data_IF_022662860005
#
_entry.id   IF_022662860005
#
_cell.length_a   1.000
_cell.length_b   1.000
_cell.length_c   1.000
_cell.angle_alpha   90.00
_cell.angle_beta   90.00
_cell.angle_gamma   90.00
#
_symmetry.space_group_name_H-M   'P 1'
#
loop_
_entity.id
_entity.type
_entity.pdbx_description
1 polymer ?
#
# COMPACT_ATOMS: atom_id res chain seq x y z
N UNK A 1 -23.47 -12.89 -8.83
CA UNK A 1 -22.21 -13.00 -9.48
C UNK A 1 -21.90 -11.31 -10.02
N UNK A 2 -21.13 -10.80 -9.79
CA UNK A 2 -20.18 -9.73 -9.89
C UNK A 2 -19.69 -9.75 -10.94
N UNK A 3 -19.58 -8.26 -11.85
CA UNK A 3 -18.72 -8.47 -12.98
C UNK A 3 -17.31 -7.26 -12.74
N UNK A 4 -17.54 -6.58 -11.56
CA UNK A 4 -16.67 -5.44 -11.06
C UNK A 4 -15.40 -6.37 -11.00
N UNK A 5 -14.50 -5.61 -11.54
CA UNK A 5 -13.00 -6.72 -11.57
C UNK A 5 -12.02 -5.04 -10.92
N UNK A 6 -10.83 -5.37 -10.05
CA UNK A 6 -10.27 -5.28 -9.47
C UNK A 6 -8.73 -5.59 -9.98
N UNK A 7 -7.19 -4.74 -10.35
CA UNK A 7 -6.55 -5.46 -10.46
C UNK A 7 -5.65 -6.00 -8.98
N UNK A 8 -5.84 -7.11 -8.25
CA UNK A 8 -4.98 -7.14 -7.20
C UNK A 8 -3.82 -7.66 -7.66
N UNK A 9 -2.99 -7.49 -6.97
CA UNK A 9 -1.00 -8.18 -6.57
C UNK A 9 -0.69 -8.89 -5.81
N UNK A 10 -1.72 -8.82 -4.91
CA UNK A 10 -1.20 -9.63 -3.48
C UNK A 10 -2.83 -9.94 -3.01
N UNK A 11 -2.63 -11.08 -2.12
CA UNK A 11 -2.92 -11.24 -1.35
C UNK A 11 -3.16 -12.02 0.18
N UNK A 12 -2.79 -11.32 1.32
CA UNK A 12 -2.27 -11.73 2.28
C UNK A 12 -2.80 -12.04 3.29
N UNK A 13 -2.84 -13.52 3.48
CA UNK A 13 -3.46 -13.74 5.20
C UNK A 13 -2.88 -13.33 6.37
N UNK A 14 -3.57 -13.42 7.61
CA UNK A 14 -2.62 -13.84 8.50
C UNK A 14 -1.59 -12.36 9.00
N UNK A 15 -1.97 -11.36 7.86
CA UNK A 15 -1.86 -9.99 9.09
C UNK A 15 -1.96 -9.67 9.78
N UNK A 16 -1.09 -9.06 10.64
CA UNK A 16 -1.20 -8.44 11.90
C UNK A 16 -0.82 -7.45 12.57
N UNK A 17 0.16 -6.53 10.89
CA UNK A 17 0.50 -5.07 10.86
C UNK A 17 -0.76 -3.77 10.33
N UNK A 18 -1.61 -4.32 9.67
CA UNK A 18 -2.04 -4.24 9.04
C UNK A 18 -3.93 -3.33 9.41
N UNK A 19 -4.00 -3.40 10.60
CA UNK A 19 -5.30 -3.31 11.46
C UNK A 19 -5.35 -4.37 13.09
N UNK A 20 -6.28 -4.05 13.63
CA UNK A 20 -6.78 -4.73 14.43
C UNK A 20 -7.12 -6.08 14.42
N UNK A 21 -6.46 -7.06 15.11
CA UNK A 21 -6.26 -8.72 15.05
C UNK A 21 -5.87 -9.51 13.73
N UNK A 22 -6.05 -10.43 13.36
CA UNK A 22 -5.28 -11.28 12.25
C UNK A 22 -6.48 -10.91 10.97
N UNK A 23 -6.13 -10.05 10.05
CA UNK A 23 -6.42 -9.94 8.89
C UNK A 23 -5.93 -10.18 7.85
N UNK A 24 -6.73 -10.69 6.82
CA UNK A 24 -6.38 -10.52 5.16
C UNK A 24 -6.44 -9.75 4.68
N UNK A 25 -5.12 -9.49 4.19
CA UNK A 25 -4.87 -8.01 3.33
C UNK A 25 -5.25 -8.21 1.83
N UNK A 26 -5.73 -7.05 1.45
CA UNK A 26 -5.93 -7.62 -0.25
C UNK A 26 -5.32 -6.29 -1.04
N UNK A 27 -4.26 -6.82 -1.78
CA UNK A 27 -3.34 -5.09 -2.11
C UNK A 27 -3.77 -5.16 -3.33
N UNK A 28 -4.55 -4.04 -4.10
CA UNK A 28 -5.03 -3.54 -5.48
C UNK A 28 -3.60 -2.81 -6.08
N UNK A 29 -3.50 -2.16 -6.93
CA UNK A 29 -2.94 -1.56 -7.84
C UNK A 29 -3.58 -0.21 -8.31
N UNK A 30 -2.77 0.67 -8.80
CA UNK A 30 -3.09 2.17 -9.21
C UNK A 30 -3.18 2.77 -7.67
N UNK A 31 -2.11 3.86 -8.15
CA UNK A 31 -1.93 4.65 -6.85
C UNK A 31 -1.41 6.23 -7.59
N UNK A 32 -2.54 6.92 -6.44
CA UNK A 32 -2.25 8.81 -7.20
C UNK A 32 -0.94 9.55 -7.22
N UNK A 33 -0.17 8.76 -5.85
CA UNK A 33 0.88 9.24 -5.45
C UNK A 33 1.91 8.60 -6.17
N UNK A 34 3.30 9.24 -5.92
CA UNK A 34 4.97 8.51 -6.49
C UNK A 34 5.66 8.45 -5.24
N UNK A 35 5.30 8.07 -3.92
CA UNK A 35 5.91 8.65 -2.91
C UNK A 35 7.46 7.81 -2.85
N UNK A 36 8.41 9.02 -2.73
CA UNK A 36 9.81 8.62 -2.57
C UNK A 36 10.15 7.12 -1.85
N UNK A 37 9.43 6.77 -0.86
CA UNK A 37 9.72 5.76 -0.33
C UNK A 37 8.69 4.74 -0.45
N UNK A 38 8.04 4.50 -1.40
CA UNK A 38 6.52 3.59 -1.79
C UNK A 38 7.55 2.23 -1.91
N UNK A 39 6.60 1.36 -0.91
CA UNK A 39 7.30 -0.38 -0.48
C UNK A 39 6.61 -0.96 -1.38
N UNK A 40 5.57 -0.45 -2.42
CA UNK A 40 4.97 -1.43 -3.45
C UNK A 40 5.27 -0.50 -4.99
N UNK A 41 6.25 -0.12 -5.17
CA UNK A 41 6.53 0.53 -6.61
C UNK A 41 5.47 0.09 -7.98
N UNK A 42 5.42 -1.57 -7.77
CA UNK A 42 4.56 -1.77 -8.96
C UNK A 42 3.08 -1.54 -8.60
N UNK A 43 2.60 -1.53 -7.43
CA UNK A 43 1.02 -0.54 -7.62
C UNK A 43 1.13 0.75 -8.25
N UNK A 44 1.99 1.52 -8.69
CA UNK A 44 1.68 2.54 -9.16
C UNK A 44 1.33 3.02 -10.59
N UNK A 45 1.40 1.12 -11.17
CA UNK A 45 0.71 1.49 -12.54
C UNK A 45 -0.72 0.61 -12.76
N UNK A 46 -1.55 1.71 -13.31
CA UNK A 46 -2.93 1.47 -13.29
C UNK A 46 -3.15 0.14 -14.58
N UNK A 47 -2.08 -0.73 -14.54
CA UNK A 47 -2.30 -1.98 -15.47
C UNK A 47 -1.20 -2.97 -14.68
N UNK A 48 -1.65 -4.26 -15.20
CA UNK A 48 -1.13 -5.35 -14.97
C UNK A 48 0.64 -5.52 -15.74
N UNK A 49 1.57 -5.55 -14.88
CA UNK A 49 2.76 -5.57 -14.91
C UNK A 49 3.51 -6.97 -14.90
N UNK A 50 4.74 -7.06 -15.29
CA UNK A 50 6.32 -8.28 -14.90
C UNK A 50 6.83 -7.82 -13.69
N UNK A 51 7.08 -8.40 -13.13
CA UNK A 51 8.45 -8.10 -11.79
C UNK A 51 9.07 -9.13 -12.37
N UNK A 52 10.65 -8.52 -12.53
CA UNK A 52 11.38 -9.49 -12.54
C UNK A 52 12.05 -10.08 -11.22
N UNK A 53 12.11 -11.04 -10.21
CA UNK A 53 12.95 -10.92 -9.23
C UNK A 53 14.25 -11.81 -9.08
N UNK A 54 15.24 -10.84 -9.19
CA UNK A 54 16.88 -11.43 -9.82
C UNK A 54 17.39 -12.34 -8.68
N UNK A 55 17.13 -12.42 -7.84
CA UNK A 55 17.71 -13.65 -6.82
C UNK A 55 17.44 -14.95 -6.92
N UNK A 56 15.85 -15.20 -7.72
CA UNK A 56 15.13 -16.24 -8.08
C UNK A 56 15.82 -16.72 -9.54
N UNK A 57 16.32 -16.07 -9.94
CA UNK A 57 16.53 -16.47 -11.56
C UNK A 57 17.70 -17.19 -11.76
N UNK A 58 17.95 -18.08 -12.73
CA UNK A 58 18.98 -19.02 -12.57
C UNK A 58 19.54 -18.81 -13.88
N UNK A 59 19.22 -17.33 -14.67
CA UNK A 59 19.73 -16.93 -15.52
C UNK A 59 19.53 -18.03 -17.15
N UNK A 60 18.63 -18.50 -16.84
CA UNK A 60 18.41 -19.34 -18.46
C UNK A 60 17.42 -19.00 -19.85
N UNK A 61 17.59 -17.47 -19.82
CA UNK A 61 17.15 -16.78 -20.65
C UNK A 61 16.29 -17.19 -22.11
N UNK A 62 15.08 -17.68 -21.36
CA UNK A 62 14.10 -18.51 -21.92
C UNK A 62 12.83 -17.40 -22.15
N UNK A 63 13.06 -16.69 -21.02
CA UNK A 63 12.20 -15.42 -21.36
C UNK A 63 12.19 -14.52 -22.56
N UNK A 64 13.56 -14.18 -22.94
CA UNK A 64 13.85 -13.78 -24.11
C UNK A 64 12.92 -14.35 -25.38
N UNK A 65 13.14 -15.94 -25.72
CA UNK A 65 12.10 -16.82 -26.61
C UNK A 65 10.56 -16.38 -26.59
N UNK A 66 9.96 -16.66 -25.32
CA UNK A 66 8.67 -16.03 -25.48
C UNK A 66 8.05 -15.07 -24.96
N UNK A 67 9.12 -14.24 -24.95
CA UNK A 67 8.75 -12.28 -25.11
C UNK A 67 8.34 -12.21 -26.42
N UNK A 68 6.77 -12.03 -26.32
CA UNK A 68 5.92 -12.18 -28.13
C UNK A 68 5.51 -10.78 -28.43
N UNK A 69 5.87 -9.31 -27.40
CA UNK A 69 6.32 -7.76 -27.65
C UNK A 69 7.91 -7.93 -27.89
N UNK A 70 8.62 -8.80 -27.56
CA UNK A 70 10.17 -8.11 -27.92
C UNK A 70 11.00 -7.63 -26.48
N UNK A 71 10.15 -7.61 -25.75
CA UNK A 71 10.48 -6.45 -24.11
C UNK A 71 11.66 -7.23 -23.24
N UNK A 72 11.70 -8.01 -23.60
CA UNK A 72 12.81 -9.08 -23.04
C UNK A 72 14.01 -9.29 -23.75
N UNK A 73 15.43 -8.93 -23.48
CA UNK A 73 16.47 -8.71 -24.08
C UNK A 73 17.45 -9.78 -23.52
N UNK A 74 18.40 -10.26 -23.76
CA UNK A 74 19.69 -10.88 -23.55
C UNK A 74 21.04 -9.50 -22.64
N UNK A 75 21.19 -9.86 -21.69
CA UNK A 75 22.05 -9.13 -21.44
C UNK A 75 22.98 -8.27 -22.23
N UNK A 76 23.73 -7.35 -21.75
CA UNK A 76 25.38 -7.57 -22.60
C UNK A 76 26.28 -8.20 -22.16
N UNK A 77 26.47 -8.87 -20.90
CA UNK A 77 27.58 -10.36 -20.39
C UNK A 77 26.24 -11.63 -19.80
N UNK A 78 26.43 -12.61 -21.12
CA UNK A 78 26.18 -13.51 -20.60
C UNK A 78 26.33 -13.88 -19.06
N UNK A 79 25.26 -14.54 -18.28
CA UNK A 79 25.51 -14.39 -16.55
C UNK A 79 25.08 -13.55 -15.77
N UNK A 80 24.66 -12.31 -16.35
CA UNK A 80 23.84 -11.22 -15.85
C UNK A 80 21.92 -11.73 -16.02
N UNK A 81 21.55 -10.81 -15.20
CA UNK A 81 20.34 -10.74 -15.77
C UNK A 81 19.36 -9.98 -16.40
N UNK A 82 18.06 -10.98 -17.64
CA UNK A 82 17.46 -10.60 -18.70
C UNK A 82 17.62 -8.81 -18.45
N UNK A 83 17.27 -8.03 -19.12
CA UNK A 83 17.10 -7.09 -19.46
C UNK A 83 15.30 -6.28 -19.96
N UNK A 84 14.24 -5.98 -19.38
CA UNK A 84 13.55 -5.91 -19.43
C UNK A 84 12.89 -4.38 -19.79
N UNK A 85 11.89 -4.13 -20.92
CA UNK A 85 11.45 -2.92 -21.04
C UNK A 85 9.98 -2.81 -20.71
N UNK A 86 10.00 -1.92 -19.60
CA UNK A 86 8.82 -2.15 -18.77
C UNK A 86 7.11 -1.46 -19.67
N UNK A 87 8.22 -0.25 -20.11
CA UNK A 87 7.00 0.32 -20.79
C UNK A 87 6.12 -0.21 -21.93
N UNK A 88 6.67 -1.39 -22.61
CA UNK A 88 6.65 -2.30 -23.32
C UNK A 88 5.62 -3.00 -22.65
N UNK A 89 6.10 -3.84 -21.43
CA UNK A 89 5.44 -5.05 -20.63
C UNK A 89 4.69 -4.59 -20.24
N UNK A 90 4.09 -3.34 -19.55
CA UNK A 90 2.80 -2.96 -19.37
C UNK A 90 1.56 -2.30 -20.33
N UNK A 91 1.96 -2.91 -21.23
CA UNK A 91 1.17 -2.97 -22.62
C UNK A 91 0.49 -4.12 -23.11
N UNK A 92 1.56 -5.59 -22.74
CA UNK A 92 1.39 -6.50 -23.04
C UNK A 92 0.25 -7.39 -22.13
N UNK A 93 -0.55 -7.49 -23.01
CA UNK A 93 -1.72 -8.68 -22.63
C UNK A 93 -1.35 -10.44 -22.95
N UNK A 94 -0.18 -10.33 -23.37
CA UNK A 94 -0.11 -11.86 -23.16
C UNK A 94 0.98 -12.23 -21.56
N UNK A 95 0.88 -11.36 -20.52
CA UNK A 95 1.86 -11.32 -19.22
C UNK A 95 1.72 -12.77 -18.83
N UNK A 96 0.60 -13.25 -18.75
CA UNK A 96 0.69 -14.63 -18.30
C UNK A 96 1.64 -15.78 -18.91
N UNK A 97 2.20 -15.66 -20.29
CA UNK A 97 3.15 -15.98 -20.90
C UNK A 97 4.27 -16.30 -20.02
N UNK A 98 5.21 -14.82 -19.56
CA UNK A 98 5.97 -14.47 -19.43
C UNK A 98 6.19 -15.57 -17.33
N UNK A 99 4.56 -15.22 -16.77
CA UNK A 99 4.68 -15.69 -15.36
C UNK A 99 4.96 -17.30 -15.80
N UNK A 100 4.28 -18.27 -16.64
CA UNK A 100 4.40 -19.65 -16.36
C UNK A 100 5.12 -20.64 -17.46
N UNK A 101 6.33 -19.57 -18.26
CA UNK A 101 7.26 -20.20 -18.53
C UNK A 101 8.28 -19.80 -18.09
N UNK A 102 8.03 -18.86 -16.67
CA UNK A 102 9.53 -18.59 -16.07
C UNK A 102 9.42 -20.06 -14.58
N UNK A 103 9.72 -21.35 -15.30
CA UNK A 103 9.87 -22.62 -14.04
C UNK A 103 10.35 -22.33 -13.06
N UNK A 104 11.63 -21.40 -12.40
CA UNK A 104 12.01 -20.51 -11.26
C UNK A 104 10.96 -19.83 -10.37
N UNK A 105 9.89 -19.04 -11.21
CA UNK A 105 8.88 -18.23 -10.55
C UNK A 105 9.91 -16.86 -10.12
N UNK A 106 10.95 -16.50 -11.39
CA UNK A 106 11.45 -15.52 -11.45
C UNK A 106 10.85 -14.29 -11.96
N UNK A 107 9.82 -14.35 -12.76
CA UNK A 107 8.97 -13.57 -13.54
C UNK A 107 7.37 -14.10 -12.62
N UNK A 108 7.32 -12.60 -12.00
CA UNK A 108 5.59 -12.20 -11.33
C UNK A 108 4.67 -11.72 -12.01
N UNK A 109 3.74 -11.82 -12.42
CA UNK A 109 2.79 -11.04 -13.14
C UNK A 109 1.62 -10.39 -11.80
N UNK A 110 1.98 -8.92 -11.64
CA UNK A 110 1.43 -8.37 -10.73
C UNK A 110 0.38 -7.40 -11.04
N UNK A 111 -0.77 -7.72 -10.55
CA UNK A 111 -2.18 -7.10 -11.10
C UNK A 111 -2.82 -8.29 -11.52
N UNK A 112 -3.64 -9.10 -11.39
CA UNK A 112 -4.23 -9.76 -11.57
C UNK A 112 -5.80 -9.28 -11.74
N UNK A 113 -6.12 -9.48 -12.69
CA UNK A 113 -7.82 -8.72 -12.70
C UNK A 113 -8.52 -9.96 -12.08
N UNK A 114 -9.70 -9.33 -10.63
CA UNK A 114 -9.91 -10.28 -9.93
C UNK A 114 -11.29 -9.35 -9.34
N UNK A 115 -12.27 -10.45 -9.55
CA UNK A 115 -13.99 -9.87 -9.35
C UNK A 115 -14.21 -10.01 -8.17
N UNK A 116 -15.10 -9.11 -7.76
CA UNK A 116 -15.57 -9.37 -6.28
C UNK A 116 -15.30 -10.96 -5.69
N UNK A 117 -16.07 -11.47 -6.18
CA UNK A 117 -16.89 -13.10 -5.90
C UNK A 117 -15.34 -13.95 -5.62
N UNK A 118 -14.57 -13.80 -6.54
CA UNK A 118 -13.56 -14.38 -6.44
C UNK A 118 -12.36 -13.88 -5.29
N UNK A 119 -12.81 -12.71 -4.95
CA UNK A 119 -11.79 -11.99 -3.46
C UNK A 119 -12.14 -12.65 -2.53
N UNK A 120 -14.10 -12.86 -2.51
CA UNK A 120 -14.61 -13.16 -1.44
C UNK A 120 -14.24 -14.63 -1.45
N UNK A 121 -14.11 -15.44 -2.23
CA UNK A 121 -14.09 -17.15 -2.05
C UNK A 121 -12.28 -16.95 -1.06
N UNK A 122 -11.43 -16.48 -1.46
CA UNK A 122 -10.06 -16.44 -0.51
C UNK A 122 -10.85 -15.91 0.67
N UNK A 123 -11.52 -14.25 0.76
CA UNK A 123 -11.83 -13.96 2.63
C UNK A 123 -12.63 -15.15 2.97
N UNK A 124 -13.34 -15.45 2.51
CA UNK A 124 -14.45 -16.46 3.37
C UNK A 124 -13.56 -17.74 3.78
N UNK A 125 -12.15 -18.45 2.88
CA UNK A 125 -11.73 -19.03 3.61
C UNK A 125 -10.79 -18.64 4.24
N UNK A 126 -10.32 -17.51 4.50
CA UNK A 126 -9.61 -16.89 5.97
C UNK A 126 -10.40 -16.62 7.03
N UNK A 127 -11.39 -16.71 7.23
CA UNK A 127 -12.70 -15.86 7.51
C UNK A 127 -12.68 -16.78 8.96
N UNK A 128 -12.49 -18.09 9.32
CA UNK A 128 -12.11 -18.74 10.52
C UNK A 128 -11.17 -17.91 11.14
N UNK A 129 -9.91 -17.88 10.80
CA UNK A 129 -8.78 -17.01 11.65
C UNK A 129 -9.13 -15.45 11.73
N UNK A 130 -9.63 -15.08 11.41
CA UNK A 130 -10.42 -13.68 11.89
C UNK A 130 -10.91 -13.69 13.55
N UNK A 131 -9.55 -13.35 14.42
CA UNK A 131 -9.97 -13.21 15.71
C UNK A 131 -9.29 -11.67 16.31
N UNK A 132 -10.11 -11.61 17.55
CA UNK A 132 -9.71 -10.33 18.01
C UNK A 132 -9.69 -9.32 17.49
N UNK A 133 -10.95 -8.52 16.86
CA UNK A 133 -11.22 -7.73 15.76
C UNK A 133 -10.75 -8.00 14.69
N UNK A 134 -10.09 -9.05 13.77
CA UNK A 134 -9.85 -9.10 12.87
C UNK A 134 -11.01 -9.19 11.96
N UNK A 135 -10.25 -9.51 10.58
CA UNK A 135 -11.33 -9.01 9.20
C UNK A 135 -10.58 -8.93 8.37
N UNK A 136 -10.86 -8.22 7.36
CA UNK A 136 -9.98 -7.86 5.90
C UNK A 136 -9.58 -6.37 6.06
N UNK A 137 -8.31 -6.39 5.18
CA UNK A 137 -7.87 -4.88 5.07
C UNK A 137 -7.60 -5.00 3.46
N UNK A 138 -8.01 -3.51 2.65
CA UNK A 138 -7.80 -3.20 1.49
C UNK A 138 -6.57 -2.57 1.32
N UNK A 139 -5.96 -2.90 0.82
CA UNK A 139 -4.21 -1.61 0.89
C UNK A 139 -3.99 -1.55 -1.10
N UNK A 140 -2.59 -1.89 -0.83
CA UNK A 140 -1.67 -1.71 -1.92
C UNK A 140 -0.91 -0.45 -2.64
N UNK A 141 -1.78 0.49 -3.66
CA UNK A 141 -1.69 1.19 -4.10
C UNK A 141 -2.27 2.15 -2.97
N UNK A 142 -3.40 2.93 -3.67
CA UNK A 142 -4.82 3.57 -3.12
C UNK A 142 -6.29 2.57 -3.65
N UNK A 143 -6.65 2.14 -2.79
CA UNK A 143 -8.07 1.14 -2.50
C UNK A 143 -9.17 1.94 -3.50
N UNK A 144 -9.16 3.42 -3.71
CA UNK A 144 -10.10 4.51 -3.58
C UNK A 144 -10.15 4.58 -5.31
N UNK A 145 -8.79 3.82 -5.73
CA UNK A 145 -8.62 3.80 -7.28
C UNK A 145 -9.52 3.00 -7.91
N UNK A 146 -10.47 2.38 -7.10
CA UNK A 146 -11.05 0.88 -7.45
C UNK A 146 -12.10 1.05 -6.69
N UNK A 147 -13.06 2.46 -6.42
CA UNK A 147 -14.31 2.77 -5.75
C UNK A 147 -15.36 1.76 -5.66
N UNK A 148 -16.00 1.32 -6.80
CA UNK A 148 -17.15 0.96 -7.00
C UNK A 148 -17.12 -0.63 -6.82
N UNK A 149 -15.62 -1.26 -6.72
CA UNK A 149 -15.59 -2.81 -6.33
C UNK A 149 -14.82 -2.70 -4.94
N UNK A 150 -14.36 -1.80 -4.36
CA UNK A 150 -14.40 -1.41 -2.83
C UNK A 150 -15.55 -1.57 -1.83
N UNK A 151 -16.79 -0.61 -2.43
CA UNK A 151 -17.61 -0.63 -2.02
C UNK A 151 -18.48 -1.59 -2.14
N UNK A 152 -18.53 -2.65 -3.08
CA UNK A 152 -19.58 -3.70 -3.25
C UNK A 152 -18.54 -4.92 -2.71
N UNK A 153 -17.01 -4.81 -2.51
CA UNK A 153 -16.33 -5.99 -1.60
C UNK A 153 -16.60 -5.61 0.16
N UNK A 154 -16.60 -4.27 0.49
CA UNK A 154 -16.71 -4.25 1.78
C UNK A 154 -18.13 -4.71 2.18
N UNK A 155 -19.56 -4.03 1.64
CA UNK A 155 -20.67 -4.34 1.64
C UNK A 155 -20.80 -5.52 1.49
N UNK A 156 -20.31 -7.03 0.45
CA UNK A 156 -20.68 -8.08 0.57
C UNK A 156 -19.57 -8.81 2.15
N UNK A 157 -18.50 -8.08 2.50
CA UNK A 157 -17.90 -8.85 3.86
C UNK A 157 -18.88 -8.27 5.29
N UNK A 158 -19.54 -7.23 5.02
CA UNK A 158 -20.62 -6.48 6.24
C UNK A 158 -21.68 -7.27 6.27
N UNK A 159 -22.32 -7.93 4.90
CA UNK A 159 -23.51 -9.25 4.99
C UNK A 159 -22.46 -10.41 5.47
N UNK A 160 -21.88 -10.50 5.44
CA UNK A 160 -20.53 -11.94 6.29
C UNK A 160 -20.40 -11.78 7.37
N UNK A 161 -20.69 -10.58 7.88
CA UNK A 161 -20.12 -9.84 9.37
C UNK A 161 -18.66 -9.70 9.27
N UNK A 162 -18.00 -9.55 8.39
CA UNK A 162 -16.51 -9.46 8.50
C UNK A 162 -16.24 -8.06 8.51
N UNK A 163 -15.19 -7.85 9.42
CA UNK A 163 -14.97 -6.28 10.03
C UNK A 163 -13.99 -5.63 8.88
N UNK A 164 -14.33 -4.62 8.30
CA UNK A 164 -13.47 -3.85 7.19
C UNK A 164 -12.75 -2.96 7.36
N UNK A 165 -11.40 -3.08 6.92
CA UNK A 165 -10.40 -1.61 7.05
C UNK A 165 -10.13 -1.13 5.63
N UNK A 166 -9.90 -0.16 5.66
CA UNK A 166 -9.07 0.67 4.37
C UNK A 166 -7.75 1.29 4.66
N UNK A 167 -6.83 0.69 4.22
CA UNK A 167 -5.58 1.67 4.28
C UNK A 167 -5.29 2.62 2.95
N UNK A 168 -5.16 3.96 2.74
CA UNK A 168 -5.47 5.06 2.05
C UNK A 168 -4.65 6.56 2.40
N UNK A 169 -4.35 6.87 1.42
CA UNK A 169 -3.76 7.89 1.23
C UNK A 169 -4.85 9.19 0.97
N UNK A 170 -6.05 8.38 0.82
CA UNK A 170 -7.08 9.63 0.74
C UNK A 170 -7.13 10.54 -0.76
N UNK A 171 -6.42 10.55 -1.53
CA UNK A 171 -6.14 10.90 -2.64
C UNK A 171 -7.59 11.02 -3.37
N UNK A 172 -8.04 11.82 -3.17
CA UNK A 172 -9.58 11.26 -4.06
C UNK A 172 -10.91 12.47 -4.23
N UNK A 173 -11.76 12.09 -4.91
CA UNK A 173 -13.03 12.91 -4.77
C UNK A 173 -13.96 12.55 -3.80
N UNK A 174 -14.47 13.38 -2.86
CA UNK A 174 -15.40 13.03 -2.16
C UNK A 174 -16.81 12.14 -2.49
N UNK A 175 -17.16 12.18 -3.66
CA UNK A 175 -17.99 12.25 -4.18
C UNK A 175 -18.21 10.40 -4.31
N UNK A 176 -16.44 9.92 -4.57
CA UNK A 176 -16.16 8.46 -4.72
C UNK A 176 -15.58 8.05 -3.57
N UNK A 177 -15.31 8.88 -2.24
CA UNK A 177 -14.81 8.10 -1.12
C UNK A 177 -16.19 7.92 -0.12
N UNK A 178 -17.22 8.40 -0.15
CA UNK A 178 -18.06 8.48 1.15
C UNK A 178 -19.14 7.39 0.92
N UNK A 179 -19.30 6.75 -0.38
CA UNK A 179 -19.97 5.66 -0.68
C UNK A 179 -19.39 4.34 -0.07
N UNK A 180 -17.89 4.19 -0.44
CA UNK A 180 -17.13 3.42 0.65
C UNK A 180 -16.81 3.11 2.12
N UNK A 181 -17.37 4.24 2.75
CA UNK A 181 -17.17 5.02 3.81
C UNK A 181 -18.48 3.87 4.69
N UNK A 182 -19.28 4.51 3.89
CA UNK A 182 -20.61 3.33 4.48
C UNK A 182 -20.83 2.23 5.37
N UNK A 183 -19.46 1.56 4.45
CA UNK A 183 -19.20 -0.16 4.82
C UNK A 183 -17.88 -0.01 5.08
N UNK A 184 -17.21 1.28 5.57
CA UNK A 184 -15.77 0.93 6.15
C UNK A 184 -16.18 0.99 8.12
N UNK A 185 -15.26 0.07 8.54
CA UNK A 185 -15.13 0.29 10.17
C UNK A 185 -13.97 0.81 10.57
N UNK A 186 -13.18 0.38 9.41
CA UNK A 186 -11.71 1.33 10.13
C UNK A 186 -11.16 1.87 8.77
N UNK A 187 -10.75 3.02 8.93
CA UNK A 187 -9.40 4.09 7.99
C UNK A 187 -8.45 3.83 8.92
N UNK A 188 -6.61 3.39 8.25
CA UNK A 188 -5.69 3.37 8.55
C UNK A 188 -5.17 4.56 7.51
N UNK A 189 -5.41 5.59 8.21
CA UNK A 189 -4.93 6.85 7.10
C UNK A 189 -4.20 7.51 6.75
N UNK A 190 -3.10 7.48 5.98
CA UNK A 190 -2.22 8.26 5.82
C UNK A 190 -1.68 9.35 5.58
N UNK A 191 -0.88 9.92 6.82
CA UNK A 191 -0.62 11.69 6.68
C UNK A 191 0.97 11.45 6.33
N UNK A 192 1.64 11.81 5.67
CA UNK A 192 2.72 12.04 4.88
C UNK A 192 3.70 13.23 5.47
N UNK A 193 2.89 14.43 4.92
CA UNK A 193 3.84 15.88 5.45
C UNK A 193 2.50 16.49 5.55
N UNK A 194 2.89 18.00 6.45
CA UNK A 194 1.53 18.89 7.01
C UNK A 194 1.96 19.85 5.73
N UNK A 195 2.84 20.42 5.55
CA UNK A 195 3.31 21.29 4.46
C UNK A 195 2.65 20.61 3.02
N UNK A 196 2.35 21.21 1.88
CA UNK A 196 1.89 20.88 0.86
C UNK A 196 2.98 20.67 -0.62
N UNK A 197 3.92 22.13 -0.21
CA UNK A 197 4.85 22.16 -1.04
C UNK A 197 6.00 20.83 -0.84
N UNK A 198 6.38 20.66 0.33
CA UNK A 198 7.03 19.08 0.15
C UNK A 198 6.60 17.84 0.64
N UNK A 199 5.31 17.93 0.59
CA UNK A 199 3.88 16.79 0.46
C UNK A 199 4.35 16.22 -0.79
N UNK A 200 4.36 17.55 -1.76
CA UNK A 200 4.18 17.59 -3.69
C UNK A 200 5.41 16.91 -3.67
N UNK A 201 6.65 17.22 -3.28
CA UNK A 201 8.23 17.08 -3.59
C UNK A 201 8.13 15.36 -3.14
N UNK A 202 7.63 15.13 -2.32
CA UNK A 202 8.00 14.07 -1.72
C UNK A 202 6.86 12.81 -1.99
N UNK A 203 5.87 13.28 -2.84
CA UNK A 203 4.89 12.00 -3.34
C UNK A 203 4.03 12.42 -4.53
N UNK A 204 4.56 13.72 -5.13
CA UNK A 204 3.99 13.63 -6.27
C UNK A 204 2.98 14.42 -6.62
N UNK A 205 1.56 15.06 -5.47
CA UNK A 205 0.99 15.77 -5.37
C UNK A 205 0.33 16.74 -3.76
N UNK A 206 -0.31 17.50 -3.66
CA UNK A 206 -0.48 18.34 -3.08
C UNK A 206 -1.20 17.53 -1.97
N UNK A 207 -1.12 18.04 -0.26
CA UNK A 207 -1.51 16.97 0.55
C UNK A 207 -3.20 17.70 1.04
N UNK A 208 -3.80 18.94 0.33
CA UNK A 208 -4.62 19.39 0.65
C UNK A 208 -6.26 18.82 0.24
N UNK A 209 -6.09 18.04 -0.54
CA UNK A 209 -7.40 17.19 -0.40
C UNK A 209 -7.23 16.31 0.25
N UNK A 210 -6.50 15.47 0.70
CA UNK A 210 -5.76 14.39 1.61
C UNK A 210 -6.89 14.91 2.81
N UNK A 211 -5.97 15.62 3.15
CA UNK A 211 -6.44 16.91 4.46
C UNK A 211 -7.88 17.00 4.94
N UNK A 212 -8.49 17.54 3.69
CA UNK A 212 -10.14 17.81 3.93
C UNK A 212 -10.68 16.33 3.47
N UNK A 213 -10.27 15.80 2.92
CA UNK A 213 -11.25 14.27 2.80
C UNK A 213 -10.87 13.59 4.36
N UNK A 214 -9.73 13.86 5.12
CA UNK A 214 -9.78 13.27 6.29
C UNK A 214 -10.55 14.06 7.31
N UNK A 215 -10.26 15.21 7.30
CA UNK A 215 -11.91 16.01 8.13
C UNK A 215 -12.89 15.69 8.26
N UNK A 216 -13.67 15.76 6.82
CA UNK A 216 -14.87 15.21 6.49
C UNK A 216 -14.84 13.97 6.67
N UNK A 217 -14.25 12.85 7.12
CA UNK A 217 -14.17 11.27 7.43
C UNK A 217 -14.82 11.83 9.10
N UNK A 218 -13.85 12.49 9.59
CA UNK A 218 -13.84 12.56 11.45
C UNK A 218 -15.39 13.29 11.51
N UNK A 219 -15.89 14.77 10.32
CA UNK A 219 -17.32 15.20 10.63
C UNK A 219 -18.66 14.49 10.23
N UNK A 220 -18.45 14.21 9.32
CA UNK A 220 -19.64 13.51 8.22
C UNK A 220 -19.66 11.70 8.96
N UNK A 221 -18.73 11.39 9.22
CA UNK A 221 -18.81 9.55 9.23
C UNK A 221 -18.65 9.16 10.65
N UNK A 222 -19.14 7.61 11.10
CA UNK A 222 -18.70 7.16 12.04
C UNK A 222 -17.62 6.34 12.03
N UNK A 223 -17.17 6.32 10.61
CA UNK A 223 -15.70 5.52 10.28
C UNK A 223 -14.82 5.89 11.21
N UNK A 224 -13.92 4.54 11.59
CA UNK A 224 -12.67 5.26 12.89
C UNK A 224 -12.02 5.18 12.12
N UNK A 225 -11.21 6.12 12.65
CA UNK A 225 -9.59 6.42 11.53
C UNK A 225 -8.03 6.87 12.55
N UNK A 226 -7.67 5.81 12.40
CA UNK A 226 -5.78 5.79 12.82
C UNK A 226 -5.15 6.24 12.33
N UNK A 227 -4.41 7.64 12.30
CA UNK A 227 -3.51 8.40 11.29
C UNK A 227 -2.30 7.40 11.41
N UNK A 228 -1.59 6.86 10.34
CA UNK A 228 -0.35 6.68 9.61
C UNK A 228 0.69 7.25 9.60
N UNK A 229 1.64 7.13 10.08
CA UNK A 229 2.80 8.37 9.21
C UNK A 229 3.74 7.42 9.34
N UNK A 230 4.23 7.41 7.97
CA UNK A 230 5.84 6.88 8.20
C UNK A 230 7.05 7.50 7.86
N UNK A 231 7.55 7.27 9.02
CA UNK A 231 8.64 8.33 9.35
C UNK A 231 10.16 7.77 8.80
N UNK A 232 10.27 9.03 7.88
CA UNK A 232 11.41 8.35 6.79
C UNK A 232 12.40 10.07 7.04
N UNK A 233 13.64 9.62 7.83
CA UNK A 233 15.22 10.24 7.70
C UNK A 233 15.19 11.33 6.88
N UNK A 234 15.08 12.28 6.96
CA UNK A 234 15.31 13.67 5.95
C UNK A 234 14.36 13.66 5.35
N UNK A 235 13.32 13.23 5.27
CA UNK A 235 12.17 13.72 3.99
C UNK A 235 10.64 14.29 4.86
N UNK A 236 10.23 13.77 6.11
CA UNK A 236 8.95 13.79 7.19
C UNK A 236 9.67 13.60 8.49
N UNK A 237 10.56 13.59 9.02
CA UNK A 237 11.07 13.32 10.16
C UNK A 237 11.49 14.27 11.32
N UNK A 238 10.85 15.45 10.98
CA UNK A 238 11.44 16.87 11.72
C UNK A 238 10.33 16.93 12.52
N UNK A 239 10.77 17.78 14.09
CA UNK A 239 10.02 17.85 15.24
C UNK A 239 8.56 18.80 14.42
N UNK A 240 8.83 19.75 13.80
CA UNK A 240 8.15 20.92 13.48
C UNK A 240 6.83 19.90 12.58
N UNK A 241 7.00 18.94 11.52
CA UNK A 241 5.94 18.64 10.80
C UNK A 241 5.33 17.51 12.30
N UNK A 242 5.89 16.92 13.23
CA UNK A 242 5.23 16.06 14.02
C UNK A 242 4.06 16.96 14.62
N UNK A 243 4.84 18.30 15.25
CA UNK A 243 4.40 19.17 15.74
C UNK A 243 2.93 19.60 15.14
N UNK A 244 2.76 20.11 13.72
CA UNK A 244 1.96 20.46 12.77
C UNK A 244 0.66 19.22 12.67
N UNK A 245 1.15 18.14 12.76
CA UNK A 245 0.32 16.86 12.68
C UNK A 245 -0.29 16.57 13.89
N UNK A 246 0.44 16.67 14.77
CA UNK A 246 -0.58 16.63 16.26
C UNK A 246 -1.37 17.69 16.50
N UNK A 247 -1.17 19.18 16.18
CA UNK A 247 -1.97 20.19 15.96
C UNK A 247 -3.43 19.25 15.53
N UNK A 248 -3.23 19.37 13.87
CA UNK A 248 -3.98 19.15 13.19
C UNK A 248 -5.26 18.03 13.55
N UNK A 249 -4.61 16.73 14.13
CA UNK A 249 -4.84 15.90 14.70
C UNK A 249 -5.96 15.96 15.84
N UNK A 250 -5.93 17.03 16.53
CA UNK A 250 -6.22 17.64 18.19
C UNK A 250 -7.36 18.29 16.96
N UNK A 251 -6.98 18.96 16.56
CA UNK A 251 -8.16 20.11 15.59
C UNK A 251 -9.47 19.57 15.16
N UNK A 252 -9.32 18.36 14.34
CA UNK A 252 -10.21 17.12 13.58
C UNK A 252 -10.39 16.16 14.32
N UNK A 253 -10.50 16.17 15.66
CA UNK A 253 -10.78 15.51 16.87
C UNK A 253 -10.45 13.71 16.76
N UNK A 254 -9.25 13.56 15.85
CA UNK A 254 -8.53 12.43 15.98
C UNK A 254 -7.81 12.18 17.34
N UNK A 255 -7.94 10.76 17.80
CA UNK A 255 -7.35 10.06 18.95
C UNK A 255 -5.96 9.01 18.80
N UNK A 256 -5.96 8.52 17.88
CA UNK A 256 -5.01 7.62 17.81
C UNK A 256 -4.01 7.91 16.75
N UNK A 257 -2.70 7.86 16.75
CA UNK A 257 -1.78 7.68 15.49
C UNK A 257 -0.51 7.01 15.49
N UNK A 258 -0.53 6.17 14.95
CA UNK A 258 0.51 5.15 14.74
C UNK A 258 1.98 5.52 13.55
N UNK A 259 2.91 5.67 14.35
CA UNK A 259 4.17 5.97 13.39
C UNK A 259 5.16 4.92 13.38
N UNK A 260 4.99 4.51 11.52
CA UNK A 260 5.92 3.09 11.29
C UNK A 260 7.32 4.25 11.19
N UNK A 261 8.33 3.16 11.33
CA UNK A 261 9.89 3.39 10.96
C UNK A 261 9.66 3.07 9.99
N UNK A 262 10.57 3.78 8.66
CA UNK A 262 11.09 3.29 7.65
C UNK A 262 11.63 1.95 7.20
N UNK A 263 11.79 1.56 6.31
CA UNK A 263 12.23 -0.09 5.92
C UNK A 263 12.65 -0.14 4.80
N UNK A 264 13.84 -0.52 4.13
CA UNK A 264 14.09 -0.63 2.59
C UNK A 264 13.19 -1.93 2.13
N UNK A 265 12.63 -2.18 2.99
CA UNK A 265 12.40 -4.18 1.96
C UNK A 265 11.57 -3.69 0.56
N UNK A 266 11.01 -2.55 0.31
CA UNK A 266 10.60 -2.34 -0.89
C UNK A 266 11.83 -2.34 -2.43
N UNK A 267 12.68 -2.05 -1.95
CA UNK A 267 13.99 -1.84 -2.71
C UNK A 267 14.52 -2.76 -3.99
N UNK A 268 13.78 -4.28 -3.32
CA UNK A 268 14.32 -5.28 -4.29
C UNK A 268 12.98 -5.05 -5.64
N UNK A 269 11.71 -4.79 -5.34
CA UNK A 269 10.87 -4.34 -6.03
C UNK A 269 11.13 -3.38 -7.22
N UNK A 270 11.87 -2.46 -6.99
CA UNK A 270 11.90 -1.16 -8.13
C UNK A 270 13.23 -1.78 -8.76
N UNK A 271 14.27 -2.64 -8.65
CA UNK A 271 15.38 -3.48 -9.38
C UNK A 271 14.47 -3.87 -10.46
N UNK A 272 13.38 -5.03 -9.54
CA UNK A 272 12.74 -6.02 -10.54
C UNK A 272 11.82 -5.29 -11.42
N UNK A 273 11.30 -3.69 -11.64
CA UNK A 273 10.58 -3.13 -12.48
C UNK A 273 12.00 -2.28 -13.47
N UNK A 274 13.16 -2.81 -13.37
CA UNK A 274 13.82 -1.59 -13.71
C UNK A 274 14.08 -0.45 -13.63
N UNK A 275 13.46 0.14 -12.18
CA UNK A 275 13.52 1.34 -11.88
C UNK A 275 14.68 1.60 -10.39
N UNK A 276 15.04 2.92 -10.63
CA UNK A 276 16.12 3.06 -9.37
C UNK A 276 14.80 3.69 -8.21
N UNK A 277 15.63 3.60 -7.12
CA UNK A 277 15.06 3.75 -5.73
C UNK A 277 14.67 5.22 -5.77
N UNK A 278 13.81 5.80 -5.13
CA UNK A 278 13.82 7.38 -5.27
C UNK A 278 14.78 7.95 -4.14
N UNK A 279 14.63 7.13 -2.90
CA UNK A 279 15.56 7.92 -1.67
C UNK A 279 17.25 7.43 -1.82
N UNK A 280 17.59 6.31 -2.48
CA UNK A 280 19.26 5.62 -3.00
C UNK A 280 19.14 4.61 -1.66
N UNK A 281 20.31 4.37 -1.41
CA UNK A 281 20.54 3.38 -0.65
C UNK A 281 21.28 3.47 0.83
N UNK A 282 21.61 4.97 1.00
CA UNK A 282 22.23 5.11 2.05
C UNK A 282 21.11 6.06 3.25
N UNK A 283 19.67 5.84 2.91
CA UNK A 283 18.61 6.75 4.30
C UNK A 283 18.46 5.02 4.75
N UNK A 284 18.59 5.48 6.34
CA UNK A 284 18.67 4.26 7.08
C UNK A 284 17.21 4.36 7.62
N UNK A 285 16.77 3.33 8.82
CA UNK A 285 15.80 3.32 9.44
C UNK A 285 15.96 4.11 10.45
N UNK A 286 14.75 5.44 10.95
CA UNK A 286 14.79 5.87 12.12
C UNK A 286 15.22 5.39 13.15
N UNK A 287 16.28 6.16 14.34
CA UNK A 287 17.02 5.12 16.13
C UNK A 287 15.55 5.04 16.79
N UNK A 288 15.27 3.91 17.30
CA UNK A 288 14.84 3.80 18.40
C UNK A 288 14.00 4.77 18.91
N UNK A 289 15.50 5.84 19.56
CA UNK A 289 15.43 6.98 20.26
C UNK A 289 14.63 8.04 19.66
N UNK A 290 14.98 8.53 18.04
CA UNK A 290 13.57 8.87 17.21
C UNK A 290 12.68 9.10 17.26
N UNK A 291 12.57 7.59 17.09
CA UNK A 291 10.85 7.06 16.88
C UNK A 291 9.96 7.43 18.92
N UNK A 292 11.02 7.40 19.57
CA UNK A 292 10.78 7.34 21.24
C UNK A 292 10.29 9.09 20.97
N UNK A 293 11.22 9.97 20.30
CA UNK A 293 11.06 11.40 20.80
C UNK A 293 10.00 11.64 19.77
N UNK A 294 9.92 11.18 18.84
CA UNK A 294 8.17 11.64 17.67
C UNK A 294 6.80 11.00 18.73
N UNK A 295 7.00 10.35 19.33
CA UNK A 295 5.86 9.66 20.52
C UNK A 295 5.68 10.41 21.18
N UNK A 296 6.55 10.89 21.95
CA UNK A 296 6.45 11.87 23.04
C UNK A 296 6.03 13.11 22.65
N UNK A 297 5.99 13.82 21.08
CA UNK A 297 5.58 14.69 20.37
C UNK A 297 4.03 14.54 20.75
N UNK A 298 3.90 13.36 20.00
CA UNK A 298 2.04 13.12 19.89
C UNK A 298 1.30 13.29 21.10
N UNK A 299 1.91 12.36 22.14
CA UNK A 299 1.08 12.29 23.65
C UNK A 299 1.02 13.55 24.41
N UNK A 300 2.18 14.77 24.11
CA UNK A 300 1.98 16.28 24.36
C UNK A 300 0.51 16.58 24.21
N UNK A 301 0.35 16.49 22.85
CA UNK A 301 -0.93 16.58 22.05
C UNK A 301 -2.30 16.15 23.33
N UNK A 302 -1.97 14.83 23.63
CA UNK A 302 -2.86 13.89 24.10
C UNK A 302 -3.40 13.26 23.34
N UNK A 303 -2.54 12.62 22.38
CA UNK A 303 -2.79 11.46 20.91
C UNK A 303 -2.24 10.28 21.50
N UNK A 304 -3.20 9.63 21.74
CA UNK A 304 -2.35 7.90 21.60
C UNK A 304 -1.76 7.65 21.18
N UNK A 305 -0.22 7.40 20.97
CA UNK A 305 0.41 7.14 19.73
C UNK A 305 1.14 5.98 20.19
N UNK A 306 1.45 4.73 18.43
CA UNK A 306 1.86 3.43 18.71
C UNK A 306 2.82 3.45 18.13
N UNK A 307 4.29 2.74 18.26
CA UNK A 307 5.23 2.42 16.88
C UNK A 307 5.30 1.26 16.24
N UNK A 308 4.48 1.25 15.37
CA UNK A 308 4.47 -0.22 14.59
C UNK A 308 2.86 -0.17 14.80
N UNK A 309 2.38 -1.22 13.41
CA UNK A 309 0.65 -1.26 13.54
C UNK A 309 0.76 -2.14 14.80
N UNK A 310 0.92 -2.44 15.51
CA UNK A 310 0.77 -3.45 16.85
C UNK A 310 1.87 -3.17 17.98
N UNK A 311 0.78 -2.89 19.17
CA UNK A 311 1.92 -2.81 20.59
C UNK A 311 2.83 -4.32 20.35
N UNK A 312 3.89 -3.91 20.61
CA UNK A 312 5.13 -4.67 20.96
C UNK A 312 4.62 -4.84 22.92
N UNK A 313 3.73 -6.15 23.32
CA UNK A 313 3.19 -6.21 24.64
C UNK A 313 4.44 -5.75 25.13
N UNK A 314 4.82 -4.79 26.21
CA UNK A 314 5.58 -4.93 27.33
C UNK A 314 5.33 -6.12 27.82
N UNK A 315 6.40 -6.69 27.62
CA UNK A 315 6.89 -8.24 28.89
C UNK A 315 7.74 -7.55 29.75
#
# INVERSE_FOLDING_TARGET
MSDLTALVFNIQGFSIQDGPGVRTTVFLKGCPLSCQWCANPESQVFRSDIIHVPSTCVHCYRCVNFCTKGAVKLPEKMGDNPIFDHDVCVTCEDQDVCEHSCYEGALEKVGKPMTVDEVMDVILHDEPFFVNGGGITVSGGEPLMHPEFLEELFSECQDNYIHTAIETCGYVAWDKFEPVLRYTDLALYDVKHMDPVAHKELTGVSNELILDNLRKIMDETNTEVIIRIPVIPGANDTNENMDATARYAKEIGAREIHILPYHRMGMGKYTGLGREYPLGEEVESPSDERMEVIRDIFRSYGLICKIGGTEKGDS
#
